data_IF_767136871079
#
_entry.id   IF_767136871079
#
_cell.length_a   1.000
_cell.length_b   1.000
_cell.length_c   1.000
_cell.angle_alpha   90.00
_cell.angle_beta   90.00
_cell.angle_gamma   90.00
#
_symmetry.space_group_name_H-M   'P 1'
#
loop_
_entity.id
_entity.type
_entity.pdbx_description
1 polymer ?
#
# COMPACT_ATOMS: atom_id res chain seq x y z
N UNK A 1 -8.46 -0.96 20.11
CA UNK A 1 -8.76 -1.12 18.73
C UNK A 1 -7.48 -0.86 18.23
N UNK A 2 -7.67 -1.83 17.24
CA UNK A 2 -6.12 -1.88 16.60
C UNK A 2 -6.31 -1.36 15.08
N UNK A 3 -5.40 0.06 15.06
CA UNK A 3 -5.16 1.18 14.11
C UNK A 3 -5.32 0.41 12.68
N UNK A 4 -5.66 1.27 11.43
CA UNK A 4 -5.42 0.41 9.92
C UNK A 4 -4.55 1.77 9.73
N UNK A 5 -3.67 0.72 9.02
CA UNK A 5 -2.23 1.75 8.80
C UNK A 5 -2.43 1.78 7.13
N UNK A 6 -2.68 3.19 6.65
CA UNK A 6 -1.58 3.40 5.26
C UNK A 6 -0.04 3.09 5.39
N UNK A 7 0.60 2.27 4.67
CA UNK A 7 1.36 2.18 4.15
C UNK A 7 1.73 2.58 2.54
N UNK A 8 2.91 4.11 2.76
CA UNK A 8 2.99 4.39 0.90
C UNK A 8 4.72 4.32 1.41
N UNK A 9 5.04 3.60 0.41
CA UNK A 9 6.51 3.17 0.03
C UNK A 9 6.87 3.38 -1.60
N UNK A 10 8.32 3.67 -1.64
CA UNK A 10 8.58 3.81 -3.03
C UNK A 10 7.99 2.11 -3.60
N UNK A 11 7.54 1.91 -5.12
CA UNK A 11 7.08 0.63 -5.46
C UNK A 11 8.03 0.54 -6.77
N UNK A 12 7.98 1.87 -7.63
CA UNK A 12 8.83 1.96 -8.95
C UNK A 12 10.35 1.72 -8.75
N UNK A 13 11.05 1.50 -9.81
CA UNK A 13 12.69 1.59 -9.45
C UNK A 13 13.00 0.02 -9.29
N UNK A 14 13.75 -0.19 -8.78
CA UNK A 14 14.17 -1.66 -8.03
C UNK A 14 13.01 -2.36 -7.07
N UNK A 15 12.20 -2.77 -7.87
CA UNK A 15 10.48 -3.16 -7.27
C UNK A 15 10.75 -4.35 -6.59
N UNK A 16 11.47 -5.46 -6.65
CA UNK A 16 11.58 -5.94 -5.81
C UNK A 16 12.54 -5.75 -4.55
N UNK A 17 13.52 -4.98 -4.04
CA UNK A 17 14.16 -4.43 -3.15
C UNK A 17 12.55 -3.68 -2.49
N UNK A 18 11.89 -2.84 -2.82
CA UNK A 18 10.69 -1.64 -2.49
C UNK A 18 9.97 -2.72 -2.29
N UNK A 19 9.20 -4.03 -2.93
CA UNK A 19 8.17 -4.88 -2.76
C UNK A 19 8.93 -5.74 -0.61
N UNK A 20 10.41 -6.32 -0.79
CA UNK A 20 11.01 -6.56 0.51
C UNK A 20 10.59 -5.89 1.71
N UNK A 21 11.20 -4.88 1.35
CA UNK A 21 11.41 -3.60 2.06
C UNK A 21 9.60 -3.57 2.52
N UNK A 22 8.69 -3.11 1.83
CA UNK A 22 7.01 -2.52 2.20
C UNK A 22 6.75 -3.79 2.82
N UNK A 23 6.95 -5.07 2.29
CA UNK A 23 6.38 -6.74 3.20
C UNK A 23 6.94 -6.19 4.73
N UNK A 24 8.39 -5.89 5.01
CA UNK A 24 9.04 -5.33 6.31
C UNK A 24 8.45 -4.28 7.01
N UNK A 25 7.87 -3.28 6.48
CA UNK A 25 7.17 -2.50 7.15
C UNK A 25 5.87 -2.86 7.89
N UNK A 26 5.19 -3.39 6.90
CA UNK A 26 3.42 -4.19 7.05
C UNK A 26 4.14 -4.87 8.37
N UNK A 27 5.04 -6.17 8.18
CA UNK A 27 5.36 -6.98 9.23
C UNK A 27 5.85 -6.78 10.43
N UNK A 28 6.47 -5.25 10.64
CA UNK A 28 6.93 -4.61 12.18
C UNK A 28 5.25 -4.11 12.28
N UNK A 29 4.72 -3.46 11.68
CA UNK A 29 2.95 -2.65 11.88
C UNK A 29 2.41 -3.71 12.59
N UNK A 30 2.09 -5.39 11.97
CA UNK A 30 1.33 -6.36 12.82
C UNK A 30 2.10 -6.37 14.23
N UNK A 31 3.30 -6.89 14.06
CA UNK A 31 3.88 -6.67 15.65
C UNK A 31 3.63 -5.73 16.93
N UNK A 32 3.67 -4.33 16.43
CA UNK A 32 3.12 -3.49 17.31
C UNK A 32 1.41 -3.63 17.57
N UNK A 33 0.79 -4.11 16.58
CA UNK A 33 -0.39 -5.07 17.08
C UNK A 33 -1.64 -4.25 16.42
N UNK A 34 -1.25 -3.15 15.15
CA UNK A 34 -1.84 -2.89 13.97
C UNK A 34 -2.10 -3.23 13.13
N UNK A 35 -2.98 -2.88 11.64
CA UNK A 35 -3.46 -3.54 10.44
C UNK A 35 -2.79 -2.74 9.64
N UNK A 36 -1.51 -2.98 8.59
CA UNK A 36 -1.34 -2.80 7.63
C UNK A 36 -2.14 -2.57 6.47
N UNK A 37 -2.11 -1.87 5.43
CA UNK A 37 -2.62 -1.98 4.19
C UNK A 37 -1.44 -1.03 3.27
N UNK A 38 -0.92 -2.08 2.05
CA UNK A 38 -0.24 -1.46 1.27
C UNK A 38 -0.69 -2.29 0.32
N UNK A 39 -1.69 -1.12 -0.44
CA UNK A 39 -2.60 -1.29 -1.99
C UNK A 39 -1.82 -1.50 -3.03
N UNK A 40 -0.07 -0.83 -2.95
CA UNK A 40 0.52 -0.56 -3.62
C UNK A 40 1.45 -1.94 -4.54
N UNK A 41 1.05 -3.24 -3.33
CA UNK A 41 1.55 -4.60 -3.63
C UNK A 41 0.39 -5.20 -4.00
N UNK A 42 -0.62 -5.03 -3.70
CA UNK A 42 -2.12 -5.76 -4.01
C UNK A 42 -2.24 -5.35 -5.40
N UNK A 43 -2.57 -4.26 -5.99
CA UNK A 43 -3.76 -3.75 -7.15
C UNK A 43 -2.60 -4.05 -8.31
N UNK A 44 -1.16 -4.34 -8.71
CA UNK A 44 -0.67 -4.48 -9.61
C UNK A 44 -0.59 -5.89 -10.26
N UNK A 45 -1.51 -6.78 -9.33
CA UNK A 45 -1.48 -8.28 -9.24
C UNK A 45 -2.78 -8.36 -10.11
N UNK A 46 -3.88 -7.35 -10.26
CA UNK A 46 -4.77 -8.01 -10.99
C UNK A 46 -5.06 -6.46 -11.68
N UNK A 47 -4.08 -5.10 -11.64
CA UNK A 47 -4.30 -4.01 -12.76
C UNK A 47 -3.32 -3.81 -13.48
N UNK A 48 -3.20 -3.04 -14.04
CA UNK A 48 -2.15 -2.48 -15.02
C UNK A 48 -1.55 -0.97 -14.77
N UNK A 49 -0.88 -1.01 -14.44
CA UNK A 49 -0.36 0.66 -14.18
C UNK A 49 -0.12 0.81 -15.51
N UNK A 50 0.32 0.53 -16.46
CA UNK A 50 0.52 1.05 -17.92
C UNK A 50 -0.53 1.52 -18.69
N UNK A 51 -1.69 1.41 -18.61
CA UNK A 51 -2.94 1.35 -18.81
C UNK A 51 -3.43 2.71 -18.14
N UNK A 52 -3.71 3.76 -18.81
CA UNK A 52 -3.71 5.13 -17.88
C UNK A 52 -5.42 5.13 -17.09
N UNK A 53 -6.47 4.93 -17.61
CA UNK A 53 -7.94 4.21 -16.82
C UNK A 53 -7.81 3.54 -15.64
N UNK A 54 -7.04 2.34 -16.03
CA UNK A 54 -7.01 1.48 -14.55
C UNK A 54 -5.75 2.10 -13.78
N UNK A 55 -4.81 2.74 -13.76
CA UNK A 55 -4.21 4.06 -13.27
C UNK A 55 -4.84 4.51 -12.70
N UNK A 56 -6.25 5.58 -13.25
CA UNK A 56 -6.34 6.47 -12.83
C UNK A 56 -7.75 5.82 -11.55
N UNK A 57 -8.05 5.04 -11.74
CA UNK A 57 -8.94 3.80 -10.70
C UNK A 57 -8.35 3.37 -9.72
N UNK A 58 -6.89 3.26 -9.74
CA UNK A 58 -6.37 3.03 -9.15
C UNK A 58 -5.83 3.83 -8.03
N UNK A 59 -5.65 5.31 -8.58
CA UNK A 59 -5.38 5.73 -7.83
C UNK A 59 -6.73 6.38 -6.60
N UNK A 60 -7.64 6.58 -7.25
CA UNK A 60 -8.90 6.76 -6.57
C UNK A 60 -8.97 5.70 -5.84
N UNK A 61 -9.15 4.62 -5.64
CA UNK A 61 -8.84 3.45 -4.68
C UNK A 61 -8.05 3.65 -3.94
N UNK A 62 -6.97 3.56 -3.71
CA UNK A 62 -6.05 4.04 -2.71
C UNK A 62 -6.78 5.35 -1.67
N UNK A 63 -6.55 6.49 -2.24
CA UNK A 63 -7.24 7.63 -1.99
C UNK A 63 -8.39 7.02 -0.96
N UNK A 64 -9.50 6.22 -1.59
CA UNK A 64 -10.77 5.62 -0.91
C UNK A 64 -10.26 4.79 0.61
N UNK A 65 -9.04 3.93 0.31
CA UNK A 65 -8.93 3.12 1.61
C UNK A 65 -7.70 3.90 2.19
N UNK A 66 -7.19 5.12 1.91
CA UNK A 66 -6.65 5.76 3.11
C UNK A 66 -7.45 7.11 3.81
N UNK A 67 -8.32 6.83 3.13
CA UNK A 67 -9.91 8.01 4.09
C UNK A 67 -10.01 7.13 5.29
N UNK A 68 -10.31 5.79 5.16
CA UNK A 68 -10.59 4.82 6.27
C UNK A 68 -9.76 4.26 7.15
N UNK A 69 -8.07 4.57 6.95
CA UNK A 69 -7.35 4.51 7.48
C UNK A 69 -7.01 5.68 8.92
N UNK A 70 -6.83 5.28 9.97
CA UNK A 70 -6.57 6.04 10.77
C UNK A 70 -5.14 6.59 10.80
N UNK A 71 -4.24 6.40 10.48
CA UNK A 71 -2.06 6.88 10.16
C UNK A 71 -2.09 6.31 8.85
N UNK A 72 -1.27 7.26 8.08
CA UNK A 72 -0.49 7.08 6.86
C UNK A 72 1.29 7.15 7.14
N UNK A 73 1.51 5.91 7.37
CA UNK A 73 3.55 5.57 7.42
C UNK A 73 4.06 6.31 5.94
N UNK A 74 4.85 6.96 5.51
CA UNK A 74 5.40 6.95 4.45
C UNK A 74 7.46 6.72 4.60
#
# INVERSE_FOLDING_TARGET
MNKLIYVCSPYRGDIRTNTEQTKGYCRKIVQEGDIPIAPHLLFPQFMDDSKAAERERAMEMNLEIMRHCDEVHV
#
